data_IF_446838774908
#
_entry.id   IF_446838774908
#
_cell.length_a   1.000
_cell.length_b   1.000
_cell.length_c   1.000
_cell.angle_alpha   90.00
_cell.angle_beta   90.00
_cell.angle_gamma   90.00
#
_symmetry.space_group_name_H-M   'P 1'
#
loop_
_entity.id
_entity.type
_entity.pdbx_description
1 polymer ?
#
# COMPACT_ATOMS: atom_id res chain seq x y z
N UNK A 1 8.34 3.94 -5.89
CA UNK A 1 7.77 3.26 -4.75
C UNK A 1 6.14 2.73 -5.19
N UNK A 2 6.20 1.50 -4.98
CA UNK A 2 5.06 0.39 -5.34
C UNK A 2 4.76 0.07 -4.49
N UNK A 3 3.46 -0.15 -4.04
CA UNK A 3 3.10 -1.02 -3.09
C UNK A 3 2.17 -2.22 -3.33
N UNK A 4 2.64 -3.29 -2.50
CA UNK A 4 1.33 -4.03 -2.91
C UNK A 4 0.64 -4.73 -1.06
N UNK A 5 -0.44 -4.84 -1.37
CA UNK A 5 -1.39 -5.67 -0.46
C UNK A 5 -2.66 -5.53 -0.63
N UNK A 6 -3.45 -5.63 0.49
CA UNK A 6 -4.77 -6.10 0.45
C UNK A 6 -6.16 -4.96 0.46
N UNK A 7 -6.41 -4.06 -0.56
CA UNK A 7 -6.92 -3.38 0.00
C UNK A 7 -8.19 -3.61 0.80
N UNK A 8 -8.51 -2.69 1.86
CA UNK A 8 -9.16 -2.49 2.82
C UNK A 8 -10.48 -1.84 2.56
N UNK A 9 -9.93 -0.35 1.97
CA UNK A 9 -11.38 0.48 1.92
C UNK A 9 -10.82 1.60 0.75
N UNK A 10 -11.82 1.91 -0.10
CA UNK A 10 -11.09 2.86 -0.93
C UNK A 10 -12.67 3.84 -1.12
N UNK A 11 -12.41 5.06 -0.88
CA UNK A 11 -12.94 6.34 -0.84
C UNK A 11 -12.88 6.94 -1.82
N UNK A 12 -14.16 8.14 -1.94
CA UNK A 12 -14.29 8.82 -3.07
C UNK A 12 -12.90 9.96 -3.53
N UNK A 13 -12.20 10.08 -2.84
CA UNK A 13 -11.16 11.04 -2.91
C UNK A 13 -9.89 9.75 -3.79
N UNK A 14 -9.97 8.76 -3.67
CA UNK A 14 -9.04 8.13 -4.52
C UNK A 14 -7.99 8.07 -3.48
N UNK A 15 -8.54 8.29 -1.83
CA UNK A 15 -7.88 7.52 -0.37
C UNK A 15 -7.90 6.23 -0.88
N UNK A 16 -6.80 4.93 -0.75
CA UNK A 16 -6.62 3.62 -0.50
C UNK A 16 -6.47 3.76 0.25
N UNK A 17 -7.14 2.54 1.43
CA UNK A 17 -6.36 1.62 2.54
C UNK A 17 -6.09 0.56 2.31
N UNK A 18 -4.73 0.16 2.34
CA UNK A 18 -4.05 -1.07 2.25
C UNK A 18 -3.24 -1.91 3.83
N UNK A 19 -4.40 -2.86 3.97
CA UNK A 19 -3.72 -3.85 4.98
C UNK A 19 -2.21 -4.93 4.29
N UNK A 20 -1.89 -5.27 5.20
CA UNK A 20 -0.32 -6.05 4.94
C UNK A 20 0.22 -5.76 3.86
N UNK A 21 0.63 -4.41 3.57
CA UNK A 21 0.97 -3.70 2.62
C UNK A 21 2.54 -3.91 2.63
N UNK A 22 3.27 -4.40 1.32
CA UNK A 22 4.61 -4.37 1.22
C UNK A 22 5.58 -3.37 0.31
N UNK A 23 6.46 -2.82 0.62
CA UNK A 23 6.95 -1.74 -0.33
C UNK A 23 7.85 -2.56 -1.39
N UNK A 24 8.10 -1.87 -2.34
CA UNK A 24 9.06 -1.73 -3.24
C UNK A 24 9.23 -0.34 -3.86
N UNK A 25 10.99 -0.80 -4.32
CA UNK A 25 11.40 0.38 -4.68
C UNK A 25 12.32 -0.20 -6.02
N UNK A 26 12.05 0.61 -7.34
CA UNK A 26 12.46 -0.59 -8.25
C UNK A 26 12.31 -1.84 -8.53
N UNK A 27 11.11 -2.26 -7.90
CA UNK A 27 11.00 -3.75 -8.34
C UNK A 27 11.75 -4.70 -7.35
N UNK A 28 12.37 -3.88 -6.25
CA UNK A 28 12.83 -4.57 -5.72
C UNK A 28 12.22 -4.65 -3.99
N UNK A 29 11.79 -5.60 -2.83
CA UNK A 29 11.00 -5.48 -1.81
C UNK A 29 12.27 -5.31 -1.27
N UNK A 30 11.49 -4.16 -0.35
CA UNK A 30 12.49 -2.96 0.52
C UNK A 30 11.81 -3.06 1.74
N UNK A 31 10.45 -3.68 2.29
CA UNK A 31 10.18 -3.94 3.83
C UNK A 31 8.43 -4.42 3.68
N UNK A 32 8.19 -4.75 4.84
CA UNK A 32 6.71 -4.52 5.11
C UNK A 32 6.12 -3.59 5.94
N UNK A 33 5.24 -2.91 6.01
CA UNK A 33 4.80 -1.50 5.96
C UNK A 33 3.34 -1.58 6.83
N UNK A 34 2.79 -2.81 7.08
CA UNK A 34 1.69 -3.38 7.95
C UNK A 34 -0.04 -2.50 7.18
N UNK A 35 -0.34 -2.05 7.93
CA UNK A 35 -1.54 -0.92 7.54
C UNK A 35 -1.24 0.54 7.25
N UNK A 36 -1.26 0.65 5.49
CA UNK A 36 -1.28 2.23 5.42
C UNK A 36 -2.08 3.31 4.46
N UNK A 37 -2.17 3.79 4.19
CA UNK A 37 -3.45 5.06 3.79
C UNK A 37 -1.94 5.69 2.89
N UNK A 38 -2.66 5.27 1.37
CA UNK A 38 -2.55 6.68 0.28
C UNK A 38 -3.16 7.26 -0.21
N UNK A 39 -3.08 8.95 -0.41
CA UNK A 39 -3.64 9.77 -0.66
C UNK A 39 -2.69 10.52 -2.42
#
# INVERSE_FOLDING_TARGET
MEYKGRICIVMWEFDVQLGNAEEYIDGQFTGNLGEILIR
#
